data_IF_890167346827
#
_entry.id   IF_890167346827
#
_cell.length_a   1.000
_cell.length_b   1.000
_cell.length_c   1.000
_cell.angle_alpha   90.00
_cell.angle_beta   90.00
_cell.angle_gamma   90.00
#
_symmetry.space_group_name_H-M   'P 1'
#
loop_
_entity.id
_entity.type
_entity.pdbx_description
1 polymer ?
#
# COMPACT_ATOMS: atom_id res chain seq x y z
N UNK A 1 -1.60 -19.89 -21.76
CA UNK A 1 -0.75 -19.01 -21.03
C UNK A 1 -1.83 -18.33 -19.72
N UNK A 2 -1.66 -18.84 -18.64
CA UNK A 2 -2.43 -17.85 -17.92
C UNK A 2 -2.03 -16.31 -17.94
N UNK A 3 -3.20 -15.04 -18.52
CA UNK A 3 -2.94 -13.92 -18.14
C UNK A 3 -2.70 -13.63 -16.71
N UNK A 4 -1.37 -12.69 -16.86
CA UNK A 4 -1.15 -12.07 -15.33
C UNK A 4 -2.27 -11.56 -14.44
N UNK A 5 -2.72 -12.73 -13.74
CA UNK A 5 -4.34 -12.03 -12.96
C UNK A 5 -3.68 -10.40 -12.40
N UNK A 6 -4.39 -9.72 -12.74
CA UNK A 6 -3.98 -8.00 -12.07
C UNK A 6 -4.15 -8.12 -10.50
N UNK A 7 -3.46 -7.57 -9.69
CA UNK A 7 -3.67 -7.42 -8.39
C UNK A 7 -4.78 -7.07 -7.98
N UNK A 8 -5.73 -8.02 -7.22
CA UNK A 8 -7.04 -7.37 -6.93
C UNK A 8 -6.86 -6.19 -5.63
N UNK A 9 -5.74 -5.64 -5.30
CA UNK A 9 -5.38 -4.59 -3.95
C UNK A 9 -5.41 -3.75 -5.31
N UNK A 10 -5.66 -3.20 -6.51
CA UNK A 10 -5.20 -2.07 -7.40
C UNK A 10 -6.84 -1.43 -8.16
N UNK A 11 -7.02 -0.65 -8.07
CA UNK A 11 -8.05 -0.12 -9.47
C UNK A 11 -7.63 -0.19 -10.68
N UNK A 12 -8.51 0.48 -11.18
CA UNK A 12 -8.46 0.52 -12.75
C UNK A 12 -7.31 1.64 -13.27
N UNK A 13 -6.87 2.39 -12.27
CA UNK A 13 -5.59 3.30 -12.41
C UNK A 13 -4.05 2.86 -11.91
N UNK A 14 -3.93 1.59 -11.41
CA UNK A 14 -3.33 1.00 -10.42
C UNK A 14 -2.79 1.90 -8.88
N UNK A 15 -3.66 2.34 -8.74
CA UNK A 15 -4.08 2.75 -7.24
C UNK A 15 -4.51 1.80 -5.87
N UNK A 16 -3.77 2.10 -4.99
CA UNK A 16 -4.51 1.06 -4.13
C UNK A 16 -5.58 1.22 -3.48
N UNK A 17 -6.49 0.14 -3.37
CA UNK A 17 -7.81 0.26 -2.55
C UNK A 17 -7.87 -0.25 -1.21
N UNK A 18 -7.25 -0.86 -1.01
CA UNK A 18 -7.09 -2.17 0.03
C UNK A 18 -5.92 -3.12 0.47
N UNK A 19 -5.36 -2.83 1.36
CA UNK A 19 -4.42 -3.65 1.50
C UNK A 19 -4.40 -4.82 2.59
N UNK A 20 -4.59 -5.81 1.23
CA UNK A 20 -4.42 -7.43 1.97
C UNK A 20 -3.23 -8.05 2.10
N UNK A 21 -2.32 -7.88 1.39
CA UNK A 21 -1.17 -8.36 1.29
C UNK A 21 -0.03 -7.51 0.41
N UNK A 22 1.45 -7.20 1.23
CA UNK A 22 2.48 -6.25 0.32
C UNK A 22 2.86 -7.36 -0.96
N UNK A 23 2.68 -8.67 -0.86
CA UNK A 23 3.05 -9.37 -2.05
C UNK A 23 2.46 -8.84 -3.44
N UNK A 24 3.77 -9.22 -4.59
CA UNK A 24 3.07 -8.72 -5.98
C UNK A 24 3.05 -7.35 -6.34
N UNK A 25 3.19 -6.30 -5.19
CA UNK A 25 2.44 -4.20 -5.30
C UNK A 25 3.82 -4.49 -5.75
N UNK A 26 3.40 -3.14 -6.78
CA UNK A 26 5.24 -2.05 -7.38
C UNK A 26 5.67 -2.08 -5.91
N UNK A 27 6.91 -1.40 -6.39
CA UNK A 27 7.84 -0.60 -5.34
C UNK A 27 7.31 0.90 -4.81
N UNK A 28 6.71 1.49 -5.84
CA UNK A 28 5.80 2.49 -5.84
C UNK A 28 4.79 3.10 -4.78
N UNK A 29 3.88 1.70 -4.80
CA UNK A 29 2.65 1.64 -3.88
C UNK A 29 3.38 1.35 -2.38
N UNK A 30 4.53 0.10 -2.44
CA UNK A 30 4.91 -0.03 -0.79
C UNK A 30 5.50 1.23 -0.41
N UNK A 31 6.34 2.37 -1.48
CA UNK A 31 7.16 3.44 -0.76
C UNK A 31 5.71 4.18 0.36
N UNK A 32 4.63 4.22 -1.00
CA UNK A 32 3.80 5.22 -0.59
C UNK A 32 2.75 4.98 0.72
N UNK A 33 2.87 3.43 1.12
CA UNK A 33 2.20 2.86 2.43
C UNK A 33 3.39 3.28 3.38
N UNK A 34 4.78 3.44 3.62
CA UNK A 34 5.60 3.60 4.21
C UNK A 34 5.43 4.80 4.47
N UNK A 35 5.72 5.77 3.68
CA UNK A 35 5.21 7.47 3.82
C UNK A 35 4.22 8.06 4.30
N UNK A 36 3.10 6.98 3.91
CA UNK A 36 1.81 7.26 4.66
C UNK A 36 1.76 6.64 6.62
N UNK A 37 2.40 5.32 6.95
CA UNK A 37 2.55 5.22 8.18
C UNK A 37 3.52 6.51 8.74
N UNK A 38 4.64 6.80 7.96
CA UNK A 38 5.63 7.79 8.83
C UNK A 38 4.54 9.25 9.73
N UNK A 39 3.28 9.65 9.04
CA UNK A 39 2.79 10.29 9.64
C UNK A 39 2.32 10.31 10.74
N UNK A 40 1.87 8.63 10.85
CA UNK A 40 1.71 8.25 12.43
C UNK A 40 1.84 7.90 13.11
N UNK A 41 3.39 7.89 12.98
CA UNK A 41 4.52 7.56 14.12
C UNK A 41 4.73 8.32 15.38
N UNK A 42 4.59 9.68 14.50
CA UNK A 42 4.90 11.25 15.42
C UNK A 42 3.35 11.82 16.32
N UNK A 43 2.73 10.61 16.13
CA UNK A 43 1.46 10.73 17.37
C UNK A 43 1.73 9.96 18.05
N UNK A 44 2.80 9.31 18.57
CA UNK A 44 3.18 8.61 19.15
C UNK A 44 3.57 9.32 20.80
N UNK A 45 4.47 10.37 20.18
CA UNK A 45 5.14 11.08 21.14
C UNK A 45 4.80 11.90 22.22
N UNK A 46 3.30 12.32 21.93
CA UNK A 46 2.19 13.35 22.80
C UNK A 46 1.64 12.42 23.23
N UNK A 47 1.62 11.84 24.44
CA UNK A 47 0.86 11.15 25.77
C UNK A 47 -0.02 11.88 25.98
N UNK A 48 -1.41 11.13 25.99
CA UNK A 48 -2.62 10.70 25.74
C UNK A 48 -2.85 10.69 27.14
#
# INVERSE_FOLDING_TARGET
MKKPQRNPQLNAHGELIHLLSTEGLPKAILHQILDTAEQFLSVNEREV
#
